data_IF_022292293901
#
_entry.id   IF_022292293901
#
_cell.length_a   1.000
_cell.length_b   1.000
_cell.length_c   1.000
_cell.angle_alpha   90.00
_cell.angle_beta   90.00
_cell.angle_gamma   90.00
#
_symmetry.space_group_name_H-M   'P 1'
#
loop_
_entity.id
_entity.type
_entity.pdbx_description
1 polymer ?
#
# COMPACT_ATOMS: atom_id res chain seq x y z
N UNK A 1 1.32 5.96 -3.40
CA UNK A 1 1.58 5.51 -1.70
C UNK A 1 2.36 6.10 -1.07
N UNK A 2 2.60 6.66 0.12
CA UNK A 2 3.27 7.25 0.74
C UNK A 2 4.51 6.21 1.26
N UNK A 3 4.06 5.21 1.75
CA UNK A 3 5.44 4.32 2.28
C UNK A 3 6.20 3.75 1.25
N UNK A 4 7.22 4.31 1.01
CA UNK A 4 8.61 4.12 0.44
C UNK A 4 9.23 2.13 0.49
N UNK A 5 8.72 1.77 1.90
CA UNK A 5 9.31 0.08 1.84
C UNK A 5 8.52 -0.49 1.11
N UNK A 6 6.87 -0.05 0.99
CA UNK A 6 6.11 -0.89 0.44
C UNK A 6 6.50 -1.21 -1.00
N UNK A 7 6.77 0.16 -1.84
CA UNK A 7 6.82 0.55 -2.94
C UNK A 7 7.78 -0.24 -3.28
N UNK A 8 9.13 -0.26 -2.91
CA UNK A 8 10.80 -0.81 -3.24
C UNK A 8 10.11 -2.23 -3.05
N UNK A 9 9.39 -2.88 -2.23
CA UNK A 9 9.18 -4.09 -2.15
C UNK A 9 8.32 -5.03 -3.25
N UNK A 10 7.68 -3.90 -3.73
CA UNK A 10 6.32 -4.55 -5.17
C UNK A 10 7.31 -4.26 -6.06
N UNK A 11 8.17 -2.97 -6.73
CA UNK A 11 9.28 -2.70 -7.43
C UNK A 11 10.46 -3.86 -7.53
N UNK A 12 11.31 -4.28 -6.24
CA UNK A 12 11.89 -5.65 -6.43
C UNK A 12 10.97 -6.97 -6.54
N UNK A 13 9.96 -6.96 -6.42
CA UNK A 13 9.46 -8.68 -6.53
C UNK A 13 9.67 -9.80 -5.63
N UNK A 14 10.43 -9.01 -4.63
CA UNK A 14 11.32 -9.77 -3.83
C UNK A 14 9.99 -9.24 -2.27
N UNK A 15 9.80 -10.77 -1.92
CA UNK A 15 8.42 -10.18 -0.49
C UNK A 15 9.20 -11.25 0.45
N UNK A 16 9.64 -10.36 1.63
CA UNK A 16 10.24 -11.03 2.97
C UNK A 16 9.01 -11.51 3.26
N UNK A 17 8.93 -12.57 4.00
CA UNK A 17 7.80 -13.61 4.77
C UNK A 17 6.85 -12.59 5.70
N UNK A 18 6.77 -11.58 6.17
CA UNK A 18 6.16 -9.92 7.21
C UNK A 18 4.91 -10.09 6.37
N UNK A 19 4.29 -9.41 7.02
CA UNK A 19 2.74 -8.74 6.60
C UNK A 19 2.45 -8.10 5.75
N UNK A 20 3.45 -7.52 5.02
CA UNK A 20 3.69 -6.56 3.82
C UNK A 20 3.77 -7.37 2.39
N UNK A 21 3.95 -8.69 2.52
CA UNK A 21 4.25 -9.76 1.50
C UNK A 21 2.69 -9.73 0.93
N UNK A 22 1.87 -9.93 1.80
CA UNK A 22 0.79 -10.79 0.71
C UNK A 22 -0.05 -9.52 0.57
N UNK A 23 0.31 -8.17 0.84
CA UNK A 23 0.16 -6.88 -0.17
C UNK A 23 0.76 -6.85 -1.24
N UNK A 24 1.66 -6.79 -0.75
CA UNK A 24 2.95 -6.52 -1.83
C UNK A 24 3.30 -7.47 -3.11
N UNK A 25 3.00 -9.00 -2.75
CA UNK A 25 2.59 -10.15 -3.69
C UNK A 25 1.31 -9.74 -4.69
N UNK A 26 0.19 -9.78 -3.93
CA UNK A 26 -0.93 -9.55 -4.53
C UNK A 26 -0.47 -8.21 -5.83
N UNK A 27 -0.32 -7.07 -5.38
CA UNK A 27 0.11 -5.88 -5.97
C UNK A 27 1.28 -6.15 -7.60
N UNK A 28 2.29 -7.13 -7.07
CA UNK A 28 3.38 -7.38 -7.88
C UNK A 28 2.70 -8.81 -8.91
N UNK A 29 1.85 -9.87 -8.12
CA UNK A 29 1.40 -10.93 -9.11
C UNK A 29 0.49 -10.16 -9.99
N UNK A 30 -0.10 -9.20 -9.70
CA UNK A 30 -1.05 -7.98 -10.67
C UNK A 30 -0.40 -7.40 -11.39
N UNK A 31 0.94 -7.36 -12.13
CA UNK A 31 1.89 -6.84 -13.14
C UNK A 31 1.04 -6.84 -13.97
N UNK A 32 0.20 -6.01 -14.31
CA UNK A 32 -0.56 -5.20 -16.02
C UNK A 32 -0.10 -4.26 -15.84
N UNK A 33 0.90 -4.06 -17.30
CA UNK A 33 2.11 -3.37 -17.89
C UNK A 33 1.03 -2.05 -17.89
N UNK A 34 -0.18 -1.68 -17.69
CA UNK A 34 -0.82 -0.41 -17.70
C UNK A 34 -0.46 0.06 -16.63
N UNK A 35 -0.58 -0.70 -15.27
CA UNK A 35 -0.68 -0.12 -13.97
C UNK A 35 0.56 0.19 -13.49
N UNK A 36 0.53 1.23 -12.92
CA UNK A 36 2.20 2.18 -12.63
C UNK A 36 1.92 2.11 -10.74
N UNK A 37 2.94 1.81 -9.75
CA UNK A 37 2.70 2.62 -8.57
C UNK A 37 4.22 2.99 -8.28
N UNK A 38 3.20 4.36 -7.65
CA UNK A 38 4.32 5.79 -6.92
C UNK A 38 4.58 5.98 -5.83
N UNK A 39 5.62 6.39 -5.86
CA UNK A 39 5.80 7.35 -4.11
C UNK A 39 5.39 8.65 -4.76
N UNK A 40 4.53 8.98 -3.63
CA UNK A 40 4.51 10.56 -3.12
C UNK A 40 4.12 10.90 -1.91
N UNK A 41 4.46 11.87 -1.66
CA UNK A 41 3.93 12.80 -0.49
C UNK A 41 3.02 12.36 0.38
N UNK A 42 3.19 12.02 1.91
CA UNK A 42 1.49 11.78 2.41
C UNK A 42 0.48 13.36 2.60
N UNK A 43 1.26 14.28 2.37
CA UNK A 43 0.36 15.72 2.28
C UNK A 43 0.06 15.50 0.53
N UNK A 44 0.14 14.59 -0.18
CA UNK A 44 -0.70 14.28 -1.84
C UNK A 44 -1.12 13.79 -1.55
N UNK A 45 -0.97 12.81 -0.51
CA UNK A 45 -2.11 11.02 -0.34
C UNK A 45 -2.78 11.22 0.83
N UNK A 46 -3.18 12.87 1.56
CA UNK A 46 -4.12 13.04 2.75
C UNK A 46 -5.44 12.17 2.72
N UNK A 47 -6.45 12.17 1.52
CA UNK A 47 -7.38 11.49 1.26
C UNK A 47 -7.44 9.84 1.82
N UNK A 48 -6.46 9.07 1.22
CA UNK A 48 -5.76 8.21 1.63
C UNK A 48 -5.68 7.82 3.38
N UNK A 49 -5.13 9.11 3.37
CA UNK A 49 -4.65 8.79 4.94
C UNK A 49 -5.66 8.96 6.49
N UNK A 50 -6.93 10.09 5.72
CA UNK A 50 -8.10 10.21 6.50
C UNK A 50 -8.81 9.37 6.88
N UNK A 51 -8.62 8.15 5.33
CA UNK A 51 -9.64 7.40 5.35
C UNK A 51 -8.60 5.86 6.22
N UNK A 52 -7.42 5.90 6.07
CA UNK A 52 -7.38 4.89 6.97
C UNK A 52 -7.14 5.49 8.41
N UNK A 53 -7.12 6.22 9.00
CA UNK A 53 -7.22 6.68 10.58
C UNK A 53 -8.80 6.81 10.53
N UNK A 54 -9.75 6.93 9.67
CA UNK A 54 -11.42 6.61 9.99
C UNK A 54 -11.46 5.46 10.16
N UNK A 55 -10.98 4.53 9.60
CA UNK A 55 -11.42 2.71 9.38
C UNK A 55 -10.49 2.58 10.45
N UNK A 56 -9.69 2.88 11.33
CA UNK A 56 -8.86 2.31 12.73
C UNK A 56 -9.65 3.34 13.82
N UNK A 57 -10.39 4.18 13.66
CA UNK A 57 -11.41 5.11 14.67
C UNK A 57 -12.50 4.89 15.20
N UNK A 58 -13.00 4.43 13.58
CA UNK A 58 -14.23 3.89 13.96
C UNK A 58 -14.30 2.63 13.77
N UNK A 59 -14.53 1.78 15.63
CA UNK A 59 -14.59 0.78 15.54
C UNK A 59 -15.82 0.06 15.04
N UNK A 60 -16.16 -0.40 14.04
CA UNK A 60 -17.40 -1.14 13.31
C UNK A 60 -18.27 -0.86 14.20
N UNK A 61 -19.29 -0.53 14.72
CA UNK A 61 -20.30 -0.46 15.58
C UNK A 61 -21.58 -1.49 15.24
N UNK A 62 -21.25 -2.41 15.74
CA UNK A 62 -21.52 -4.02 15.48
C UNK A 62 -22.73 -3.74 16.05
#
# INVERSE_FOLDING_TARGET
MDSSSIIDVVKKGSYPRDYCDRIARMCGERNNPRVSVNCVRRSSNTVAHTLANWAVNEPLKT
#
